data_IF_524083531223
#
_entry.id   IF_524083531223
#
_cell.length_a   1.000
_cell.length_b   1.000
_cell.length_c   1.000
_cell.angle_alpha   90.00
_cell.angle_beta   90.00
_cell.angle_gamma   90.00
#
_symmetry.space_group_name_H-M   'P 1'
#
loop_
_entity.id
_entity.type
_entity.pdbx_description
1 polymer ?
2 non-polymer ?
3 non-polymer ?
4 non-polymer ?
5 water ?
#
# COMPACT_ATOMS: atom_id res chain seq x y z
N UNK A 5 -0.55 -8.94 15.14
CA UNK A 5 -1.56 -7.87 15.30
C UNK A 5 -1.15 -6.46 14.81
N UNK A 6 -0.08 -5.85 15.34
CA UNK A 6 0.32 -4.53 14.81
C UNK A 6 1.30 -4.61 13.61
N UNK A 7 1.04 -3.85 12.55
CA UNK A 7 1.93 -3.87 11.38
C UNK A 7 2.38 -2.46 11.01
N UNK A 8 3.64 -2.14 11.27
CA UNK A 8 4.07 -0.74 11.27
C UNK A 8 5.30 -0.48 10.43
N UNK A 9 5.30 0.64 9.76
CA UNK A 9 6.48 1.08 9.03
C UNK A 9 7.65 1.31 9.98
N UNK A 10 7.37 1.73 11.20
CA UNK A 10 8.41 1.92 12.21
C UNK A 10 9.17 0.62 12.45
N UNK A 11 8.50 -0.53 12.39
CA UNK A 11 9.20 -1.79 12.54
C UNK A 11 10.20 -2.01 11.40
N UNK A 12 9.80 -1.68 10.17
CA UNK A 12 10.73 -1.87 9.04
C UNK A 12 11.94 -0.95 9.25
N UNK A 13 11.69 0.29 9.72
CA UNK A 13 12.76 1.23 9.84
C UNK A 13 13.74 0.80 10.95
N UNK A 14 13.20 0.32 12.05
CA UNK A 14 14.03 -0.11 13.19
C UNK A 14 14.91 -1.31 12.76
N UNK A 15 14.33 -2.23 11.98
CA UNK A 15 15.14 -3.37 11.51
C UNK A 15 16.28 -2.88 10.53
N UNK A 16 15.93 -2.03 9.57
CA UNK A 16 16.87 -1.61 8.56
C UNK A 16 17.97 -0.75 9.18
N UNK A 17 17.65 -0.03 10.25
CA UNK A 17 18.59 0.89 10.86
C UNK A 17 19.80 0.22 11.48
N UNK A 18 19.73 -1.08 11.70
CA UNK A 18 20.88 -1.77 12.26
C UNK A 18 22.00 -1.95 11.22
N UNK A 19 21.68 -1.70 9.95
CA UNK A 19 22.61 -2.00 8.88
C UNK A 19 23.03 -0.68 8.23
N UNK A 20 24.22 -0.61 7.70
CA UNK A 20 24.70 0.62 7.05
C UNK A 20 24.09 0.72 5.65
N UNK A 21 24.10 1.87 5.05
CA UNK A 21 23.65 2.04 3.67
C UNK A 21 24.46 1.22 2.72
N UNK A 22 25.71 0.87 3.06
CA UNK A 22 26.45 -0.06 2.17
C UNK A 22 25.72 -1.40 2.04
N UNK A 23 25.10 -1.85 3.13
CA UNK A 23 24.39 -3.16 3.08
C UNK A 23 23.10 -2.93 2.31
N UNK A 24 22.42 -1.82 2.57
CA UNK A 24 21.15 -1.60 1.87
C UNK A 24 21.38 -1.59 0.36
N UNK A 25 22.42 -0.88 -0.06
CA UNK A 25 22.69 -0.73 -1.49
C UNK A 25 23.27 -2.00 -2.10
N UNK A 26 24.21 -2.64 -1.40
CA UNK A 26 24.67 -3.99 -1.89
C UNK A 26 23.55 -5.01 -2.11
N UNK A 27 22.67 -5.10 -1.14
CA UNK A 27 21.53 -6.01 -1.26
C UNK A 27 20.62 -5.59 -2.40
N UNK A 28 20.25 -4.33 -2.48
CA UNK A 28 19.35 -3.90 -3.54
C UNK A 28 19.98 -4.15 -4.91
N UNK A 29 21.27 -3.84 -5.06
CA UNK A 29 21.91 -4.08 -6.36
C UNK A 29 21.94 -5.51 -6.80
N UNK A 30 22.28 -6.43 -5.89
CA UNK A 30 22.38 -7.83 -6.25
C UNK A 30 20.98 -8.40 -6.49
N UNK A 31 20.03 -8.00 -5.68
CA UNK A 31 18.65 -8.49 -5.85
C UNK A 31 18.06 -7.94 -7.14
N UNK A 32 18.24 -6.64 -7.42
CA UNK A 32 17.66 -6.14 -8.66
C UNK A 32 18.33 -6.72 -9.89
N UNK A 33 19.65 -6.92 -9.84
CA UNK A 33 20.39 -7.51 -10.96
C UNK A 33 19.92 -8.97 -11.23
N UNK A 34 19.36 -9.62 -10.21
CA UNK A 34 19.02 -11.02 -10.33
C UNK A 34 17.55 -11.32 -10.10
N UNK A 35 16.68 -10.32 -10.22
CA UNK A 35 15.32 -10.52 -9.72
C UNK A 35 14.50 -11.53 -10.52
N UNK A 36 14.64 -11.53 -11.84
CA UNK A 36 14.00 -12.59 -12.63
C UNK A 36 14.51 -13.98 -12.25
N UNK A 37 15.82 -14.13 -12.12
CA UNK A 37 16.37 -15.42 -11.73
C UNK A 37 15.92 -15.84 -10.34
N UNK A 38 15.83 -14.89 -9.41
CA UNK A 38 15.36 -15.23 -8.08
C UNK A 38 13.90 -15.66 -8.06
N UNK A 39 13.07 -14.99 -8.85
CA UNK A 39 11.64 -15.31 -8.90
C UNK A 39 11.47 -16.64 -9.59
N UNK A 40 12.28 -16.93 -10.60
CA UNK A 40 12.21 -18.24 -11.26
C UNK A 40 12.54 -19.31 -10.25
N UNK A 41 13.63 -19.09 -9.51
CA UNK A 41 14.09 -20.10 -8.57
C UNK A 41 13.01 -20.36 -7.50
N UNK A 42 12.39 -19.27 -7.05
CA UNK A 42 11.41 -19.37 -5.97
C UNK A 42 10.28 -20.28 -6.35
N UNK A 43 9.61 -19.98 -7.46
CA UNK A 43 8.44 -20.79 -7.78
C UNK A 43 8.86 -22.16 -8.31
N UNK A 44 10.04 -22.30 -8.90
CA UNK A 44 10.54 -23.63 -9.20
C UNK A 44 10.69 -24.47 -7.93
N UNK A 45 11.23 -23.89 -6.86
CA UNK A 45 11.39 -24.69 -5.67
C UNK A 45 10.02 -25.00 -5.04
N UNK A 46 9.02 -24.17 -5.32
CA UNK A 46 7.67 -24.48 -4.83
C UNK A 46 7.00 -25.55 -5.64
N UNK A 47 7.18 -25.46 -6.95
CA UNK A 47 6.56 -26.44 -7.87
C UNK A 47 7.01 -27.83 -7.54
N UNK A 48 8.17 -27.96 -6.91
CA UNK A 48 8.74 -29.28 -6.64
C UNK A 48 8.54 -29.77 -5.20
N UNK A 49 7.78 -29.01 -4.45
CA UNK A 49 7.36 -29.30 -3.08
C UNK A 49 5.85 -29.57 -3.23
N UNK A 50 5.42 -30.83 -3.13
CA UNK A 50 4.00 -31.17 -3.36
C UNK A 50 3.01 -30.45 -2.45
N UNK A 51 3.47 -30.07 -1.24
CA UNK A 51 2.67 -29.28 -0.30
C UNK A 51 2.39 -27.93 -0.91
N UNK A 52 3.42 -27.37 -1.54
CA UNK A 52 3.29 -26.03 -2.09
C UNK A 52 2.73 -26.11 -3.48
N UNK A 53 3.02 -27.19 -4.21
CA UNK A 53 2.50 -27.28 -5.58
C UNK A 53 0.97 -27.33 -5.63
N UNK A 54 0.36 -27.81 -4.53
CA UNK A 54 -1.09 -27.87 -4.35
C UNK A 54 -1.70 -26.51 -4.61
N UNK A 55 -0.97 -25.45 -4.29
CA UNK A 55 -1.56 -24.15 -4.41
C UNK A 55 -1.18 -23.47 -5.69
N UNK A 56 -0.47 -24.16 -6.53
CA UNK A 56 0.04 -23.58 -7.72
C UNK A 56 -0.50 -24.28 -8.92
N UNK A 57 -0.42 -23.58 -10.02
CA UNK A 57 -0.41 -24.21 -11.29
C UNK A 57 0.71 -23.54 -12.12
N UNK A 58 1.11 -24.21 -13.19
CA UNK A 58 2.07 -23.57 -14.05
C UNK A 58 1.54 -22.24 -14.63
N UNK A 59 0.27 -22.21 -15.02
CA UNK A 59 -0.38 -21.01 -15.52
C UNK A 59 -0.33 -19.85 -14.51
N UNK A 60 -0.66 -20.16 -13.26
CA UNK A 60 -0.67 -19.13 -12.21
C UNK A 60 0.73 -18.53 -12.06
N UNK A 61 1.75 -19.41 -12.09
CA UNK A 61 3.14 -18.98 -11.83
C UNK A 61 3.67 -18.11 -12.95
N UNK A 62 3.40 -18.57 -14.17
CA UNK A 62 3.83 -17.86 -15.38
C UNK A 62 3.06 -16.57 -15.56
N UNK A 63 1.75 -16.61 -15.26
CA UNK A 63 0.83 -15.52 -15.61
C UNK A 63 0.84 -14.42 -14.57
N UNK A 64 0.99 -14.79 -13.30
CA UNK A 64 0.90 -13.83 -12.23
C UNK A 64 2.13 -13.80 -11.29
N UNK A 65 2.58 -14.95 -10.85
CA UNK A 65 3.42 -14.99 -9.66
C UNK A 65 4.90 -14.63 -9.87
N UNK A 66 5.46 -14.94 -11.05
CA UNK A 66 6.82 -14.47 -11.35
C UNK A 66 6.92 -12.97 -11.28
N UNK A 67 5.94 -12.31 -11.87
CA UNK A 67 5.94 -10.86 -11.96
C UNK A 67 5.78 -10.27 -10.58
N UNK A 68 4.88 -10.85 -9.78
CA UNK A 68 4.64 -10.24 -8.48
C UNK A 68 5.79 -10.52 -7.49
N UNK A 69 6.50 -11.63 -7.68
CA UNK A 69 7.66 -11.89 -6.83
C UNK A 69 8.75 -10.86 -7.16
N UNK A 70 8.93 -10.55 -8.44
CA UNK A 70 9.90 -9.51 -8.86
C UNK A 70 9.52 -8.20 -8.21
N UNK A 71 8.24 -7.86 -8.24
CA UNK A 71 7.81 -6.62 -7.58
C UNK A 71 8.05 -6.62 -6.08
N UNK A 72 7.86 -7.76 -5.45
CA UNK A 72 8.06 -7.86 -4.01
C UNK A 72 9.53 -7.64 -3.69
N UNK A 73 10.40 -8.27 -4.47
CA UNK A 73 11.84 -8.11 -4.27
C UNK A 73 12.20 -6.64 -4.36
N UNK A 74 11.65 -5.98 -5.39
CA UNK A 74 11.94 -4.55 -5.58
C UNK A 74 11.45 -3.75 -4.39
N UNK A 75 10.24 -4.05 -3.92
CA UNK A 75 9.65 -3.28 -2.81
C UNK A 75 10.50 -3.42 -1.55
N UNK A 76 10.87 -4.64 -1.22
CA UNK A 76 11.61 -4.94 0.02
C UNK A 76 12.93 -4.23 0.07
N UNK A 77 13.68 -4.30 -1.02
CA UNK A 77 15.02 -3.71 -1.04
C UNK A 77 15.06 -2.23 -1.37
N UNK A 78 13.94 -1.67 -1.85
CA UNK A 78 13.89 -0.22 -2.06
C UNK A 78 13.58 0.47 -0.77
N UNK A 79 12.95 -0.17 0.21
CA UNK A 79 12.33 0.54 1.33
C UNK A 79 13.32 1.42 2.06
N UNK A 80 14.38 0.83 2.56
CA UNK A 80 15.32 1.59 3.36
C UNK A 80 16.09 2.70 2.63
N UNK A 81 16.74 2.40 1.50
CA UNK A 81 17.51 3.51 0.89
C UNK A 81 16.62 4.59 0.33
N UNK A 82 15.35 4.35 0.06
CA UNK A 82 14.46 5.39 -0.53
C UNK A 82 13.55 6.00 0.53
N UNK A 83 13.56 5.40 1.73
CA UNK A 83 12.68 5.78 2.86
C UNK A 83 11.19 5.50 2.58
N UNK A 84 10.94 4.60 1.63
CA UNK A 84 9.57 4.24 1.27
C UNK A 84 9.09 3.07 2.14
N UNK A 85 9.06 3.30 3.44
CA UNK A 85 8.72 2.26 4.40
C UNK A 85 7.25 1.89 4.33
N UNK A 86 6.38 2.90 4.31
CA UNK A 86 4.94 2.65 4.33
C UNK A 86 4.53 1.90 3.08
N UNK A 87 5.16 2.23 1.95
CA UNK A 87 4.87 1.57 0.68
C UNK A 87 5.16 0.08 0.81
N UNK A 88 6.32 -0.30 1.35
CA UNK A 88 6.64 -1.73 1.43
C UNK A 88 5.75 -2.42 2.45
N UNK A 89 5.42 -1.74 3.53
CA UNK A 89 4.57 -2.36 4.55
C UNK A 89 3.16 -2.62 4.01
N UNK A 90 2.63 -1.69 3.24
CA UNK A 90 1.35 -1.89 2.56
C UNK A 90 1.42 -3.06 1.61
N UNK A 91 2.55 -3.20 0.93
CA UNK A 91 2.76 -4.34 0.01
C UNK A 91 2.69 -5.65 0.82
N UNK A 92 3.36 -5.68 1.99
CA UNK A 92 3.29 -6.91 2.84
C UNK A 92 1.85 -7.26 3.27
N UNK A 93 1.07 -6.25 3.65
CA UNK A 93 -0.33 -6.45 4.06
C UNK A 93 -1.14 -7.02 2.91
N UNK A 94 -0.93 -6.49 1.71
CA UNK A 94 -1.61 -6.99 0.52
C UNK A 94 -1.27 -8.46 0.22
N UNK A 95 0.01 -8.83 0.27
CA UNK A 95 0.39 -10.24 0.09
C UNK A 95 -0.25 -11.10 1.17
N UNK A 96 -0.24 -10.67 2.42
CA UNK A 96 -0.78 -11.52 3.47
C UNK A 96 -2.27 -11.74 3.32
N UNK A 97 -2.98 -10.70 2.89
CA UNK A 97 -4.41 -10.83 2.62
C UNK A 97 -4.69 -11.82 1.48
N UNK A 98 -3.94 -11.70 0.36
CA UNK A 98 -4.09 -12.65 -0.75
C UNK A 98 -3.77 -14.07 -0.31
N UNK A 99 -2.68 -14.25 0.42
CA UNK A 99 -2.34 -15.57 0.94
C UNK A 99 -3.44 -16.19 1.83
N UNK A 100 -4.03 -15.36 2.69
CA UNK A 100 -5.07 -15.82 3.61
C UNK A 100 -6.32 -16.27 2.88
N UNK A 101 -6.68 -15.62 1.79
CA UNK A 101 -7.89 -16.05 1.08
C UNK A 101 -7.74 -17.41 0.38
N UNK A 102 -6.51 -17.81 0.09
CA UNK A 102 -6.15 -19.04 -0.59
C UNK A 102 -5.79 -20.05 0.49
N UNK A 103 -5.55 -19.52 1.68
CA UNK A 103 -5.17 -20.31 2.85
C UNK A 103 -3.78 -20.95 2.75
N UNK A 104 -2.80 -20.15 2.37
CA UNK A 104 -1.42 -20.60 2.34
C UNK A 104 -0.92 -20.70 3.77
N UNK A 105 -0.47 -21.88 4.20
CA UNK A 105 0.07 -22.06 5.56
C UNK A 105 1.42 -21.37 5.78
N UNK A 106 1.63 -20.82 6.97
CA UNK A 106 2.87 -20.13 7.27
C UNK A 106 4.12 -21.00 7.08
N UNK A 107 4.06 -22.31 7.34
CA UNK A 107 5.28 -23.09 7.23
C UNK A 107 5.74 -23.12 5.79
N UNK A 108 4.82 -22.97 4.83
CA UNK A 108 5.26 -22.87 3.43
C UNK A 108 5.86 -21.50 3.09
N UNK A 109 5.32 -20.46 3.68
CA UNK A 109 5.84 -19.09 3.49
C UNK A 109 7.26 -19.02 4.05
N UNK A 110 7.46 -19.55 5.24
CA UNK A 110 8.79 -19.59 5.89
C UNK A 110 9.77 -20.48 5.13
N UNK A 111 9.29 -21.58 4.58
CA UNK A 111 10.11 -22.45 3.75
C UNK A 111 10.60 -21.65 2.55
N UNK A 112 9.70 -20.90 1.93
CA UNK A 112 10.07 -20.11 0.78
C UNK A 112 11.02 -18.98 1.16
N UNK A 113 10.77 -18.31 2.29
CA UNK A 113 11.68 -17.26 2.77
C UNK A 113 13.08 -17.84 2.99
N UNK A 114 13.18 -19.06 3.54
CA UNK A 114 14.50 -19.62 3.81
C UNK A 114 15.28 -19.90 2.51
N UNK A 115 14.57 -20.33 1.47
CA UNK A 115 15.18 -20.57 0.16
C UNK A 115 15.69 -19.26 -0.46
N UNK A 116 14.90 -18.21 -0.30
CA UNK A 116 15.25 -16.90 -0.81
C UNK A 116 16.48 -16.36 -0.07
N UNK A 117 16.48 -16.47 1.26
CA UNK A 117 17.60 -15.95 2.05
C UNK A 117 18.88 -16.65 1.58
N UNK A 118 18.82 -17.97 1.44
CA UNK A 118 20.03 -18.67 1.08
C UNK A 118 20.52 -18.31 -0.31
N UNK A 119 19.61 -18.19 -1.28
CA UNK A 119 20.02 -17.88 -2.65
C UNK A 119 20.58 -16.50 -2.75
N UNK A 120 19.96 -15.55 -2.06
CA UNK A 120 20.48 -14.18 -2.12
C UNK A 120 21.84 -14.14 -1.46
N UNK A 121 22.00 -14.82 -0.32
CA UNK A 121 23.31 -14.84 0.31
C UNK A 121 24.41 -15.53 -0.51
N UNK A 122 24.06 -16.57 -1.24
CA UNK A 122 24.98 -17.14 -2.21
C UNK A 122 25.48 -16.14 -3.24
N UNK A 123 24.57 -15.34 -3.80
CA UNK A 123 24.93 -14.30 -4.75
C UNK A 123 25.86 -13.28 -4.13
N UNK A 124 25.65 -12.96 -2.87
CA UNK A 124 26.55 -12.00 -2.21
C UNK A 124 27.94 -12.56 -2.00
N UNK A 125 27.99 -13.84 -1.60
CA UNK A 125 29.24 -14.54 -1.42
C UNK A 125 30.03 -14.76 -2.70
N UNK A 126 29.34 -14.78 -3.83
CA UNK A 126 29.96 -14.95 -5.15
C UNK A 126 30.49 -13.65 -5.69
N UNK A 127 30.07 -12.52 -5.09
CA UNK A 127 30.47 -11.20 -5.57
C UNK A 127 31.87 -10.82 -5.08
N UNK A 128 32.82 -10.85 -5.99
CA UNK A 128 34.22 -10.54 -5.69
C UNK A 128 34.44 -9.11 -5.23
N UNK A 129 33.47 -8.22 -5.42
CA UNK A 129 33.65 -6.82 -5.02
C UNK A 129 33.26 -6.60 -3.55
N UNK A 130 32.76 -7.63 -2.89
CA UNK A 130 32.42 -7.54 -1.48
C UNK A 130 33.44 -8.30 -0.63
N UNK A 131 33.91 -7.70 0.47
CA UNK A 131 34.75 -8.49 1.38
C UNK A 131 33.86 -9.51 2.04
N UNK A 132 34.47 -10.47 2.71
CA UNK A 132 33.69 -11.45 3.46
C UNK A 132 32.91 -10.73 4.55
N UNK A 133 33.51 -9.69 5.13
CA UNK A 133 32.79 -8.96 6.17
C UNK A 133 31.53 -8.27 5.61
N UNK A 134 31.65 -7.60 4.46
CA UNK A 134 30.50 -6.97 3.80
C UNK A 134 29.45 -7.96 3.35
N UNK A 135 29.90 -9.08 2.80
CA UNK A 135 28.97 -10.12 2.37
C UNK A 135 28.16 -10.62 3.55
N UNK A 136 28.84 -10.88 4.66
CA UNK A 136 28.18 -11.32 5.88
C UNK A 136 27.15 -10.30 6.41
N UNK A 137 27.58 -9.05 6.48
CA UNK A 137 26.69 -8.02 7.01
C UNK A 137 25.49 -7.85 6.08
N UNK A 138 25.71 -7.98 4.78
CA UNK A 138 24.62 -7.79 3.81
C UNK A 138 23.63 -8.95 3.86
N UNK A 139 24.18 -10.13 4.07
CA UNK A 139 23.35 -11.30 4.20
C UNK A 139 22.53 -11.22 5.49
N UNK A 140 23.15 -10.75 6.56
CA UNK A 140 22.35 -10.52 7.79
C UNK A 140 21.17 -9.61 7.52
N UNK A 141 21.42 -8.49 6.82
CA UNK A 141 20.35 -7.62 6.42
C UNK A 141 19.26 -8.29 5.62
N UNK A 142 19.66 -9.11 4.64
CA UNK A 142 18.68 -9.86 3.83
C UNK A 142 17.84 -10.78 4.71
N UNK A 143 18.49 -11.48 5.64
CA UNK A 143 17.73 -12.43 6.47
C UNK A 143 16.76 -11.63 7.36
N UNK A 144 17.20 -10.47 7.85
CA UNK A 144 16.40 -9.73 8.80
C UNK A 144 15.17 -9.03 8.14
N UNK A 145 15.36 -8.37 6.99
CA UNK A 145 14.19 -7.81 6.28
C UNK A 145 13.26 -8.90 5.73
N UNK A 146 13.81 -10.07 5.37
CA UNK A 146 12.96 -11.14 4.88
C UNK A 146 12.12 -11.67 6.02
N UNK A 147 12.72 -11.92 7.18
CA UNK A 147 11.98 -12.37 8.37
C UNK A 147 10.92 -11.36 8.80
N UNK A 148 11.28 -10.08 8.70
CA UNK A 148 10.39 -9.02 9.11
C UNK A 148 9.18 -8.97 8.18
N UNK A 149 9.43 -9.15 6.87
CA UNK A 149 8.34 -9.19 5.89
C UNK A 149 7.42 -10.38 6.17
N UNK A 150 7.99 -11.56 6.47
CA UNK A 150 7.14 -12.74 6.75
C UNK A 150 6.21 -12.49 7.94
N UNK A 151 6.73 -11.90 9.01
CA UNK A 151 5.90 -11.56 10.15
C UNK A 151 4.75 -10.62 9.74
N UNK A 152 5.06 -9.60 8.95
CA UNK A 152 4.03 -8.66 8.50
C UNK A 152 3.00 -9.34 7.63
N UNK A 153 3.43 -10.14 6.67
CA UNK A 153 2.48 -10.88 5.82
C UNK A 153 1.58 -11.74 6.67
N UNK A 154 2.21 -12.43 7.63
CA UNK A 154 1.48 -13.39 8.48
C UNK A 154 0.38 -12.74 9.32
N UNK A 155 0.57 -11.46 9.68
CA UNK A 155 -0.42 -10.76 10.49
C UNK A 155 -1.50 -10.03 9.73
N UNK A 156 -1.37 -9.94 8.41
CA UNK A 156 -2.26 -9.11 7.61
C UNK A 156 -3.74 -9.47 7.73
N UNK A 157 -4.06 -10.76 7.69
CA UNK A 157 -5.46 -11.18 7.79
C UNK A 157 -6.11 -10.70 9.10
N UNK A 158 -5.41 -10.91 10.20
CA UNK A 158 -5.92 -10.49 11.50
C UNK A 158 -5.61 -9.02 11.76
N UNK B 3 7.99 12.96 -4.97
CA UNK B 3 8.98 13.33 -3.95
C UNK B 3 9.06 12.35 -2.79
N UNK B 4 9.82 12.71 -1.76
CA UNK B 4 10.04 11.79 -0.64
C UNK B 4 8.74 11.64 0.13
N UNK B 5 8.58 10.47 0.78
CA UNK B 5 7.46 10.29 1.70
C UNK B 5 7.46 11.43 2.66
N UNK B 6 8.62 11.88 3.10
CA UNK B 6 8.71 12.86 4.18
C UNK B 6 8.08 14.15 3.73
N UNK B 7 8.35 14.51 2.49
CA UNK B 7 7.82 15.77 1.92
C UNK B 7 6.32 15.70 1.72
N UNK B 8 5.84 14.57 1.22
CA UNK B 8 4.42 14.39 1.01
C UNK B 8 3.68 14.32 2.34
N UNK B 9 4.28 13.65 3.32
CA UNK B 9 3.67 13.58 4.65
C UNK B 9 3.60 14.95 5.27
N UNK B 10 4.67 15.72 5.14
CA UNK B 10 4.65 17.10 5.59
C UNK B 10 3.57 17.93 4.88
N UNK B 11 3.32 17.65 3.60
CA UNK B 11 2.24 18.35 2.89
C UNK B 11 0.89 18.06 3.54
N UNK B 12 0.63 16.81 3.85
CA UNK B 12 -0.66 16.48 4.44
C UNK B 12 -0.75 17.11 5.83
N UNK B 13 0.35 17.07 6.56
CA UNK B 13 0.36 17.64 7.88
C UNK B 13 0.13 19.12 7.84
N UNK B 14 0.79 19.82 6.92
CA UNK B 14 0.61 21.27 6.80
C UNK B 14 -0.83 21.63 6.44
N UNK B 15 -1.42 20.86 5.53
CA UNK B 15 -2.82 21.10 5.19
C UNK B 15 -3.70 20.86 6.39
N UNK B 16 -3.50 19.73 7.06
CA UNK B 16 -4.39 19.39 8.19
C UNK B 16 -4.27 20.38 9.34
N UNK B 17 -3.10 21.01 9.50
CA UNK B 17 -2.81 21.84 10.66
C UNK B 17 -3.60 23.13 10.63
N UNK B 18 -4.24 23.40 9.50
CA UNK B 18 -5.01 24.62 9.48
C UNK B 18 -6.39 24.47 10.16
N UNK B 19 -6.74 23.26 10.55
CA UNK B 19 -8.06 22.96 11.09
C UNK B 19 -7.85 22.38 12.46
N UNK B 20 -8.87 22.47 13.31
CA UNK B 20 -8.70 21.97 14.67
C UNK B 20 -8.96 20.47 14.72
N UNK B 21 -8.48 19.82 15.78
CA UNK B 21 -8.82 18.40 15.93
C UNK B 21 -10.32 18.19 15.97
N UNK B 22 -11.13 19.15 16.39
CA UNK B 22 -12.59 18.95 16.32
C UNK B 22 -13.04 18.73 14.87
N UNK B 23 -12.45 19.48 13.91
CA UNK B 23 -12.77 19.29 12.49
C UNK B 23 -12.32 17.92 12.03
N UNK B 24 -11.13 17.52 12.44
CA UNK B 24 -10.58 16.26 11.97
C UNK B 24 -11.48 15.13 12.42
N UNK B 25 -11.87 15.18 13.69
CA UNK B 25 -12.73 14.13 14.27
C UNK B 25 -14.15 14.19 13.76
N UNK B 26 -14.73 15.39 13.63
CA UNK B 26 -16.10 15.47 13.08
C UNK B 26 -16.18 14.91 11.69
N UNK B 27 -15.20 15.21 10.85
CA UNK B 27 -15.16 14.67 9.48
C UNK B 27 -15.00 13.17 9.52
N UNK B 28 -14.06 12.69 10.34
CA UNK B 28 -13.88 11.23 10.40
C UNK B 28 -15.17 10.56 10.88
N UNK B 29 -15.82 11.12 11.89
CA UNK B 29 -17.05 10.46 12.40
C UNK B 29 -18.15 10.39 11.36
N UNK B 30 -18.48 11.51 10.74
CA UNK B 30 -19.56 11.55 9.77
C UNK B 30 -19.25 10.70 8.52
N UNK B 31 -18.02 10.78 8.04
CA UNK B 31 -17.62 10.00 6.86
C UNK B 31 -17.63 8.54 7.19
N UNK B 32 -17.04 8.17 8.31
CA UNK B 32 -16.98 6.71 8.55
C UNK B 32 -18.39 6.14 8.85
N UNK B 33 -19.25 6.90 9.49
CA UNK B 33 -20.62 6.45 9.76
C UNK B 33 -21.45 6.32 8.50
N UNK B 34 -21.07 7.04 7.46
CA UNK B 34 -21.81 7.00 6.20
C UNK B 34 -21.00 6.44 5.06
N UNK B 35 -19.94 5.67 5.37
CA UNK B 35 -19.01 5.28 4.30
C UNK B 35 -19.64 4.41 3.22
N UNK B 36 -20.46 3.44 3.62
CA UNK B 36 -21.10 2.65 2.59
C UNK B 36 -22.05 3.48 1.70
N UNK B 37 -22.82 4.37 2.30
CA UNK B 37 -23.73 5.21 1.52
C UNK B 37 -22.91 6.13 0.62
N UNK B 38 -21.79 6.64 1.13
CA UNK B 38 -20.93 7.46 0.29
C UNK B 38 -20.37 6.69 -0.89
N UNK B 39 -19.98 5.43 -0.63
CA UNK B 39 -19.42 4.58 -1.69
C UNK B 39 -20.54 4.22 -2.72
N UNK B 40 -21.74 3.99 -2.21
CA UNK B 40 -22.91 3.72 -3.06
C UNK B 40 -23.16 4.96 -3.91
N UNK B 41 -23.16 6.15 -3.31
CA UNK B 41 -23.42 7.34 -4.07
C UNK B 41 -22.34 7.59 -5.15
N UNK B 42 -21.09 7.37 -4.79
CA UNK B 42 -20.01 7.51 -5.75
C UNK B 42 -20.25 6.63 -6.98
N UNK B 43 -20.64 5.38 -6.78
CA UNK B 43 -20.79 4.47 -7.91
C UNK B 43 -21.97 4.90 -8.78
N UNK B 44 -23.07 5.29 -8.15
CA UNK B 44 -24.19 5.82 -8.92
C UNK B 44 -23.82 7.08 -9.69
N UNK B 45 -23.03 7.95 -9.08
CA UNK B 45 -22.49 9.11 -9.80
C UNK B 45 -21.71 8.68 -11.06
N UNK B 46 -20.84 7.66 -10.94
CA UNK B 46 -20.07 7.19 -12.11
C UNK B 46 -20.97 6.62 -13.18
N UNK B 47 -21.97 5.83 -12.75
CA UNK B 47 -22.84 5.16 -13.71
C UNK B 47 -23.64 6.18 -14.53
N UNK B 48 -23.97 7.31 -13.91
CA UNK B 48 -24.83 8.31 -14.55
C UNK B 48 -24.04 9.21 -15.52
N UNK B 49 -22.74 9.03 -15.54
CA UNK B 49 -21.90 9.83 -16.39
C UNK B 49 -21.29 8.90 -17.46
N UNK B 50 -21.66 9.09 -18.74
CA UNK B 50 -21.13 8.16 -19.77
C UNK B 50 -19.61 8.05 -19.81
N UNK B 51 -18.90 9.14 -19.55
CA UNK B 51 -17.43 9.10 -19.57
C UNK B 51 -16.88 8.18 -18.46
N UNK B 52 -17.57 8.13 -17.32
CA UNK B 52 -17.12 7.31 -16.20
C UNK B 52 -17.62 5.91 -16.38
N UNK B 53 -18.85 5.81 -16.88
CA UNK B 53 -19.49 4.47 -17.01
C UNK B 53 -18.67 3.62 -17.99
N UNK B 54 -17.94 4.29 -18.89
CA UNK B 54 -17.02 3.66 -19.84
C UNK B 54 -16.02 2.73 -19.13
N UNK B 55 -15.72 2.98 -17.86
CA UNK B 55 -14.80 2.12 -17.08
C UNK B 55 -15.45 1.11 -16.15
N UNK B 56 -16.78 1.05 -16.17
CA UNK B 56 -17.59 0.15 -15.32
C UNK B 56 -17.99 -1.11 -16.08
N UNK B 57 -18.36 -2.15 -15.36
CA UNK B 57 -18.78 -3.41 -16.03
C UNK B 57 -19.81 -4.11 -15.19
N UNK B 58 -19.40 -5.16 -14.47
CA UNK B 58 -20.36 -6.04 -13.85
C UNK B 58 -20.47 -5.85 -12.34
N UNK B 59 -21.25 -6.71 -11.68
CA UNK B 59 -21.48 -6.55 -10.26
C UNK B 59 -20.23 -6.85 -9.46
N UNK B 60 -19.36 -7.68 -9.99
CA UNK B 60 -18.14 -8.03 -9.26
C UNK B 60 -17.24 -6.81 -9.12
N UNK B 61 -17.13 -6.06 -10.22
CA UNK B 61 -16.32 -4.85 -10.20
C UNK B 61 -17.05 -3.82 -9.36
N UNK B 62 -18.38 -3.79 -9.42
CA UNK B 62 -19.12 -2.86 -8.55
C UNK B 62 -18.78 -3.09 -7.07
N UNK B 63 -18.67 -4.35 -6.67
CA UNK B 63 -18.32 -4.64 -5.30
C UNK B 63 -16.91 -4.20 -4.94
N UNK B 64 -15.98 -4.38 -5.86
CA UNK B 64 -14.58 -3.99 -5.62
C UNK B 64 -14.50 -2.48 -5.51
N UNK B 65 -15.27 -1.80 -6.36
CA UNK B 65 -15.17 -0.30 -6.36
C UNK B 65 -15.76 0.21 -5.08
N UNK B 66 -16.78 -0.44 -4.59
CA UNK B 66 -17.42 0.02 -3.37
C UNK B 66 -16.48 -0.15 -2.19
N UNK B 67 -15.81 -1.29 -2.10
CA UNK B 67 -14.86 -1.54 -1.03
C UNK B 67 -13.66 -0.61 -1.05
N UNK B 68 -13.12 -0.36 -2.24
CA UNK B 68 -11.94 0.51 -2.35
C UNK B 68 -12.32 1.92 -2.01
N UNK B 69 -13.52 2.36 -2.35
CA UNK B 69 -13.91 3.73 -1.98
C UNK B 69 -14.04 3.87 -0.47
N UNK B 70 -14.54 2.82 0.16
CA UNK B 70 -14.68 2.84 1.62
C UNK B 70 -13.29 2.89 2.22
N UNK B 71 -12.36 2.15 1.63
CA UNK B 71 -10.97 2.11 2.11
C UNK B 71 -10.35 3.47 1.94
N UNK B 72 -10.61 4.12 0.81
CA UNK B 72 -10.02 5.49 0.63
C UNK B 72 -10.57 6.49 1.61
N UNK B 73 -11.88 6.48 1.82
CA UNK B 73 -12.48 7.38 2.80
C UNK B 73 -11.85 7.18 4.20
N UNK B 74 -11.60 5.93 4.59
CA UNK B 74 -10.96 5.69 5.87
C UNK B 74 -9.55 6.21 5.88
N UNK B 75 -8.81 6.02 4.80
CA UNK B 75 -7.44 6.49 4.71
C UNK B 75 -7.35 8.00 4.87
N UNK B 76 -8.19 8.69 4.12
CA UNK B 76 -8.08 10.16 4.04
C UNK B 76 -8.37 10.74 5.40
N UNK B 77 -9.41 10.24 6.07
CA UNK B 77 -9.89 10.85 7.30
C UNK B 77 -9.15 10.35 8.52
N UNK B 78 -8.43 9.23 8.39
CA UNK B 78 -7.63 8.78 9.51
C UNK B 78 -6.35 9.58 9.71
N UNK B 79 -5.79 10.14 8.64
CA UNK B 79 -4.42 10.68 8.70
C UNK B 79 -4.18 11.69 9.78
N UNK B 80 -4.93 12.78 9.74
CA UNK B 80 -4.68 13.83 10.69
C UNK B 80 -4.95 13.41 12.15
N UNK B 81 -6.13 12.83 12.43
CA UNK B 81 -6.33 12.52 13.84
C UNK B 81 -5.45 11.38 14.42
N UNK B 82 -4.84 10.56 13.57
CA UNK B 82 -3.94 9.50 14.08
C UNK B 82 -2.45 9.78 13.85
N UNK B 83 -2.16 10.86 13.14
CA UNK B 83 -0.79 11.28 12.80
C UNK B 83 -0.15 10.23 11.90
N UNK B 84 -0.97 9.52 11.14
CA UNK B 84 -0.50 8.50 10.19
C UNK B 84 -0.41 9.14 8.81
N UNK B 85 0.33 10.26 8.72
CA UNK B 85 0.46 10.99 7.46
C UNK B 85 1.14 10.13 6.41
N UNK B 86 2.22 9.47 6.79
CA UNK B 86 2.96 8.67 5.81
C UNK B 86 2.13 7.52 5.25
N UNK B 87 1.27 6.93 6.06
CA UNK B 87 0.48 5.81 5.55
C UNK B 87 -0.53 6.33 4.52
N UNK B 88 -1.21 7.45 4.79
CA UNK B 88 -2.23 7.95 3.91
C UNK B 88 -1.58 8.38 2.55
N UNK B 89 -0.42 9.02 2.67
CA UNK B 89 0.29 9.52 1.53
C UNK B 89 0.74 8.38 0.60
N UNK B 90 1.20 7.26 1.16
CA UNK B 90 1.51 6.11 0.33
C UNK B 90 0.26 5.57 -0.34
N UNK B 91 -0.85 5.53 0.39
CA UNK B 91 -2.11 5.05 -0.18
C UNK B 91 -2.49 5.93 -1.39
N UNK B 92 -2.35 7.26 -1.26
CA UNK B 92 -2.75 8.08 -2.39
C UNK B 92 -1.87 7.82 -3.61
N UNK B 93 -0.57 7.63 -3.41
CA UNK B 93 0.30 7.38 -4.55
C UNK B 93 -0.04 6.04 -5.19
N UNK B 94 -0.47 5.07 -4.38
CA UNK B 94 -0.84 3.78 -4.92
C UNK B 94 -2.12 3.88 -5.73
N UNK B 95 -3.11 4.61 -5.26
CA UNK B 95 -4.34 4.78 -6.04
C UNK B 95 -4.01 5.47 -7.37
N UNK B 96 -3.15 6.48 -7.31
CA UNK B 96 -2.76 7.18 -8.52
C UNK B 96 -2.12 6.26 -9.55
N UNK B 97 -1.27 5.37 -9.06
CA UNK B 97 -0.56 4.44 -9.94
C UNK B 97 -1.57 3.47 -10.55
N UNK B 98 -2.53 3.02 -9.74
CA UNK B 98 -3.57 2.12 -10.25
C UNK B 98 -4.46 2.81 -11.31
N UNK B 99 -4.89 4.03 -11.01
CA UNK B 99 -5.68 4.77 -12.00
C UNK B 99 -4.92 5.05 -13.30
N UNK B 100 -3.67 5.49 -13.18
CA UNK B 100 -2.89 5.82 -14.37
C UNK B 100 -2.68 4.62 -15.26
N UNK B 101 -2.45 3.45 -14.65
CA UNK B 101 -2.18 2.26 -15.44
C UNK B 101 -3.41 1.89 -16.26
N UNK B 102 -4.60 2.26 -15.76
CA UNK B 102 -5.82 1.91 -16.53
C UNK B 102 -6.36 3.10 -17.32
N UNK B 103 -5.60 4.19 -17.26
CA UNK B 103 -5.89 5.42 -18.01
C UNK B 103 -7.16 6.15 -17.62
N UNK B 104 -7.46 6.19 -16.34
CA UNK B 104 -8.59 7.00 -15.87
C UNK B 104 -8.15 8.48 -16.03
N UNK B 105 -8.94 9.28 -16.79
CA UNK B 105 -8.59 10.69 -16.98
C UNK B 105 -8.74 11.50 -15.68
N UNK B 106 -7.82 12.44 -15.42
CA UNK B 106 -7.90 13.21 -14.19
C UNK B 106 -9.19 13.97 -14.05
N UNK B 107 -9.76 14.46 -15.17
CA UNK B 107 -11.02 15.17 -15.05
C UNK B 107 -12.14 14.33 -14.42
N UNK B 108 -12.09 12.99 -14.56
CA UNK B 108 -13.13 12.25 -13.93
C UNK B 108 -12.88 12.04 -12.49
N UNK B 109 -11.61 11.96 -12.10
CA UNK B 109 -11.25 11.91 -10.69
C UNK B 109 -11.68 13.21 -9.97
N UNK B 110 -11.40 14.34 -10.57
CA UNK B 110 -11.79 15.62 -9.95
C UNK B 110 -13.30 15.77 -9.92
N UNK B 111 -14.01 15.29 -10.95
CA UNK B 111 -15.47 15.23 -10.93
C UNK B 111 -16.00 14.45 -9.73
N UNK B 112 -15.42 13.26 -9.52
CA UNK B 112 -15.84 12.46 -8.38
C UNK B 112 -15.52 13.12 -7.05
N UNK B 113 -14.32 13.72 -6.97
CA UNK B 113 -13.94 14.40 -5.75
C UNK B 113 -14.92 15.54 -5.44
N UNK B 114 -15.36 16.28 -6.46
CA UNK B 114 -16.28 17.42 -6.29
C UNK B 114 -17.61 16.90 -5.77
N UNK B 115 -18.06 15.74 -6.30
CA UNK B 115 -19.31 15.21 -5.84
C UNK B 115 -19.22 14.71 -4.38
N UNK B 116 -18.07 14.13 -4.01
CA UNK B 116 -17.81 13.75 -2.61
C UNK B 116 -17.78 14.94 -1.68
N UNK B 117 -17.08 16.03 -2.07
CA UNK B 117 -17.05 17.21 -1.23
C UNK B 117 -18.48 17.74 -0.96
N UNK B 118 -19.30 17.87 -2.01
CA UNK B 118 -20.63 18.32 -1.76
C UNK B 118 -21.46 17.39 -0.89
N UNK B 119 -21.34 16.09 -1.16
CA UNK B 119 -22.16 15.20 -0.38
C UNK B 119 -21.76 15.11 1.08
N UNK B 120 -20.46 15.15 1.36
CA UNK B 120 -19.97 15.13 2.74
C UNK B 120 -20.39 16.41 3.44
N UNK B 121 -20.27 17.51 2.70
CA UNK B 121 -20.67 18.78 3.28
C UNK B 121 -22.17 18.85 3.62
N UNK B 122 -23.01 18.23 2.81
CA UNK B 122 -24.41 18.11 3.12
C UNK B 122 -24.66 17.29 4.39
N UNK B 123 -23.92 16.18 4.54
CA UNK B 123 -24.03 15.42 5.79
C UNK B 123 -23.63 16.22 7.01
N UNK B 124 -22.63 17.08 6.86
CA UNK B 124 -22.15 17.87 7.98
C UNK B 124 -23.20 18.94 8.34
N UNK B 125 -23.79 19.54 7.30
CA UNK B 125 -24.82 20.58 7.55
C UNK B 125 -26.09 20.00 8.18
N UNK B 126 -26.31 18.71 7.98
CA UNK B 126 -27.46 18.02 8.55
C UNK B 126 -27.21 17.44 9.95
N UNK B 127 -25.95 17.39 10.36
CA UNK B 127 -25.62 16.75 11.64
C UNK B 127 -25.98 17.70 12.78
N UNK B 128 -26.97 17.30 13.58
CA UNK B 128 -27.48 18.09 14.70
C UNK B 128 -26.42 18.42 15.75
N UNK B 129 -25.33 17.65 15.79
CA UNK B 129 -24.36 17.83 16.85
C UNK B 129 -23.31 18.79 16.40
N UNK B 130 -23.41 19.29 15.17
CA UNK B 130 -22.44 20.32 14.74
C UNK B 130 -23.10 21.67 14.61
N UNK B 131 -22.45 22.70 15.14
CA UNK B 131 -22.93 24.06 14.88
C UNK B 131 -22.70 24.43 13.43
N UNK B 132 -23.34 25.49 12.98
CA UNK B 132 -23.09 25.98 11.61
C UNK B 132 -21.64 26.37 11.44
N UNK B 133 -21.01 26.90 12.51
CA UNK B 133 -19.57 27.21 12.47
C UNK B 133 -18.71 25.99 12.29
N UNK B 134 -19.06 24.94 13.02
CA UNK B 134 -18.34 23.67 12.93
C UNK B 134 -18.56 23.00 11.60
N UNK B 135 -19.79 23.02 11.11
CA UNK B 135 -20.10 22.41 9.82
C UNK B 135 -19.27 23.07 8.71
N UNK B 136 -19.19 24.40 8.73
CA UNK B 136 -18.44 25.09 7.68
C UNK B 136 -16.93 24.86 7.77
N UNK B 137 -16.41 24.85 8.99
CA UNK B 137 -14.98 24.59 9.18
C UNK B 137 -14.62 23.16 8.78
N UNK B 138 -15.49 22.19 9.11
CA UNK B 138 -15.22 20.82 8.76
C UNK B 138 -15.40 20.63 7.28
N UNK B 139 -16.33 21.34 6.66
CA UNK B 139 -16.47 21.28 5.20
C UNK B 139 -15.22 21.82 4.51
N UNK B 140 -14.71 22.91 5.03
CA UNK B 140 -13.43 23.42 4.45
C UNK B 140 -12.30 22.40 4.56
N UNK B 141 -12.19 21.72 5.71
CA UNK B 141 -11.20 20.66 5.90
C UNK B 141 -11.41 19.53 4.89
N UNK B 142 -12.66 19.12 4.74
CA UNK B 142 -12.99 18.07 3.78
C UNK B 142 -12.55 18.44 2.38
N UNK B 143 -12.86 19.68 1.94
CA UNK B 143 -12.43 20.08 0.61
C UNK B 143 -10.91 20.09 0.51
N UNK B 144 -10.24 20.56 1.57
CA UNK B 144 -8.80 20.72 1.55
C UNK B 144 -8.09 19.36 1.50
N UNK B 145 -8.43 18.42 2.39
CA UNK B 145 -7.79 17.11 2.24
C UNK B 145 -8.20 16.38 0.96
N UNK B 146 -9.42 16.59 0.50
CA UNK B 146 -9.82 15.95 -0.76
C UNK B 146 -8.97 16.43 -1.94
N UNK B 147 -8.82 17.76 -2.07
CA UNK B 147 -7.99 18.32 -3.14
C UNK B 147 -6.53 17.91 -3.01
N UNK B 148 -6.07 17.85 -1.75
CA UNK B 148 -4.71 17.45 -1.46
C UNK B 148 -4.51 15.99 -1.89
N UNK B 149 -5.48 15.13 -1.61
CA UNK B 149 -5.39 13.75 -2.02
C UNK B 149 -5.38 13.63 -3.53
N UNK B 150 -6.25 14.39 -4.21
CA UNK B 150 -6.30 14.32 -5.66
C UNK B 150 -4.96 14.71 -6.30
N UNK B 151 -4.34 15.74 -5.75
CA UNK B 151 -3.01 16.13 -6.18
C UNK B 151 -1.99 15.01 -6.02
N UNK B 152 -2.00 14.35 -4.88
CA UNK B 152 -1.05 13.28 -4.66
C UNK B 152 -1.30 12.10 -5.57
N UNK B 153 -2.58 11.82 -5.83
CA UNK B 153 -2.92 10.70 -6.70
C UNK B 153 -2.41 11.01 -8.11
N UNK B 154 -2.57 12.27 -8.51
CA UNK B 154 -2.30 12.64 -9.88
C UNK B 154 -0.81 12.60 -10.22
N UNK B 155 0.04 12.66 -9.22
CA UNK B 155 1.48 12.60 -9.45
C UNK B 155 1.94 11.16 -9.65
X LIG C 1 0.47 -14.14 -4.20
X LIG C 1 4.90 -13.08 -2.54
X LIG C 1 5.04 -17.45 -0.56
X LIG C 1 1.25 -18.87 -3.27
X LIG C 1 1.63 -13.47 -3.92
X LIG C 1 1.95 -12.11 -4.32
X LIG C 1 3.16 -11.82 -3.88
X LIG C 1 3.69 -12.96 -3.19
X LIG C 1 3.96 -10.50 -4.08
X LIG C 1 0.99 -11.21 -5.13
X LIG C 1 -0.01 -10.59 -4.17
X LIG C 1 -0.93 -9.67 -4.93
X LIG C 1 -0.75 -8.42 -4.92
X LIG C 1 -1.87 -10.19 -5.58
X LIG C 1 5.28 -14.10 -1.73
X LIG C 1 6.41 -14.18 -0.85
X LIG C 1 6.45 -15.40 -0.29
X LIG C 1 5.34 -16.12 -0.83
X LIG C 1 7.36 -12.98 -0.62
X LIG C 1 7.44 -15.99 0.72
X LIG C 1 8.64 -15.51 1.09
X LIG C 1 4.09 -18.23 -1.19
X LIG C 1 3.95 -19.65 -1.04
X LIG C 1 2.90 -19.98 -1.80
X LIG C 1 2.34 -18.89 -2.44
X LIG C 1 4.85 -20.51 -0.14
X LIG C 1 2.20 -21.30 -2.13
X LIG C 1 2.62 -22.46 -1.67
X LIG C 1 0.70 -17.71 -3.74
X LIG C 1 -0.46 -17.65 -4.57
X LIG C 1 -0.72 -16.18 -4.87
X LIG C 1 0.34 -15.52 -4.16
X LIG C 1 -1.21 -18.90 -5.02
X LIG C 1 -1.78 -15.45 -5.71
X LIG C 1 -2.95 -16.29 -6.03
X LIG C 1 -3.89 -15.71 -7.03
X LIG C 1 -3.93 -14.48 -7.28
X LIG C 1 -4.66 -16.55 -7.54
X LIG C 1 2.73 -13.99 -3.20
X LIG C 1 4.64 -15.36 -1.74
X LIG C 1 3.09 -17.77 -2.07
X LIG C 1 1.17 -16.42 -3.51
X LIG C 1 2.81 -15.85 -2.49
X LIG D 1 -0.98 -14.25 14.78
X LIG D 1 1.32 -11.47 17.95
X LIG D 1 5.53 -12.24 15.69
X LIG D 1 3.28 -15.20 12.62
X LIG D 1 -0.76 -13.39 15.83
X LIG D 1 -1.75 -12.81 16.72
X LIG D 1 -1.07 -12.06 17.60
X LIG D 1 0.33 -12.13 17.27
X LIG D 1 -1.61 -11.20 18.77
X LIG D 1 -3.31 -13.02 16.69
X LIG D 1 -3.77 -14.44 16.36
X LIG D 1 -5.28 -14.57 16.45
X LIG D 1 -5.99 -13.58 16.12
X LIG D 1 -5.78 -15.67 16.86
X LIG D 1 2.64 -11.40 17.57
X LIG D 1 3.65 -10.56 18.18
X LIG D 1 4.80 -10.79 17.55
X LIG D 1 4.56 -11.76 16.53
X LIG D 1 3.39 -9.59 19.37
X LIG D 1 6.22 -10.21 17.72
X LIG D 1 6.44 -9.12 18.45
X LIG D 1 5.28 -13.12 14.69
X LIG D 1 6.26 -13.66 13.77
X LIG D 1 5.60 -14.48 12.94
X LIG D 1 4.21 -14.47 13.29
X LIG D 1 7.76 -13.32 13.84
X LIG D 1 6.07 -15.32 11.73
X LIG D 1 7.17 -15.03 11.06
X LIG D 1 1.96 -15.27 12.93
X LIG D 1 1.01 -16.13 12.29
X LIG D 1 -0.33 -15.83 12.97
X LIG D 1 -0.04 -14.81 13.96
X LIG D 1 1.29 -17.15 11.17
X LIG D 1 -1.70 -16.46 12.69
X LIG D 1 -2.44 -15.49 11.80
X LIG D 1 -3.88 -15.38 12.24
X LIG D 1 -4.77 -15.97 11.58
X LIG D 1 -4.15 -14.66 13.25
X LIG D 1 0.49 -12.96 16.18
X LIG D 1 3.23 -12.12 16.55
X LIG D 1 4.03 -13.63 14.37
X LIG D 1 1.31 -14.52 13.90
X LIG D 1 2.25 -13.41 15.16
X LIG E 1 26.51 -18.98 1.02
X LIG E 1 26.13 -17.65 1.27
X LIG E 1 26.96 -19.30 -0.37
X LIG E 1 26.28 -20.50 -0.65
X LIG E 1 28.39 -19.77 -0.54
X LIG E 1 28.41 -20.18 -1.89
X LIG F 1 9.51 6.70 8.94
X LIG F 1 9.73 8.07 9.12
X LIG F 1 8.11 6.36 9.40
X LIG F 1 8.17 5.15 10.14
X LIG F 1 7.13 6.21 8.24
X LIG F 1 5.87 5.86 8.77
X LIG G 1 -9.24 1.75 -8.13
X LIG G 1 -10.20 5.58 -5.31
X LIG G 1 -12.10 7.93 -9.07
X LIG G 1 -12.29 3.74 -11.46
X LIG G 1 -9.34 2.59 -7.04
X LIG G 1 -8.86 2.29 -5.72
X LIG G 1 -9.14 3.32 -4.95
X LIG G 1 -9.79 4.34 -5.76
X LIG G 1 -8.85 3.39 -3.45
X LIG G 1 -8.16 0.98 -5.28
X LIG G 1 -6.65 1.13 -5.59
X LIG G 1 -5.85 -0.09 -5.21
X LIG G 1 -4.98 -0.02 -4.29
X LIG G 1 -6.05 -1.19 -5.77
X LIG G 1 -10.76 6.55 -6.11
X LIG G 1 -11.03 7.90 -5.67
X LIG G 1 -11.52 8.55 -6.71
X LIG G 1 -11.62 7.65 -7.81
X LIG G 1 -10.75 8.43 -4.27
X LIG G 1 -12.06 9.96 -6.85
X LIG G 1 -12.20 10.80 -5.79
X LIG G 1 -12.33 6.95 -10.02
X LIG G 1 -13.04 7.23 -11.24
X LIG G 1 -13.10 6.07 -11.91
X LIG G 1 -12.42 5.06 -11.12
X LIG G 1 -13.62 8.60 -11.70
X LIG G 1 -13.74 5.74 -13.28
X LIG G 1 -14.12 6.66 -14.16
X LIG G 1 -11.46 2.92 -10.76
X LIG G 1 -11.20 1.59 -11.23
X LIG G 1 -10.27 0.95 -10.26
X LIG G 1 -10.02 1.93 -9.25
X LIG G 1 -11.74 0.94 -12.51
X LIG G 1 -9.69 -0.49 -10.30
X LIG G 1 -10.83 -1.40 -9.85
X LIG G 1 -10.42 -2.87 -9.88
X LIG G 1 -10.89 -3.59 -10.80
X LIG G 1 -9.66 -3.35 -8.98
X LIG G 1 -9.89 3.86 -7.06
X LIG G 1 -11.08 6.45 -7.44
X LIG G 1 -11.94 5.62 -9.96
X LIG G 1 -10.76 3.11 -9.54
X LIG G 1 -10.89 4.76 -8.52
X LIG H 1 0.58 20.57 -7.73
X LIG H 1 -1.97 17.70 -10.66
X LIG H 1 1.93 16.45 -13.25
X LIG H 1 4.51 19.29 -10.36
X LIG H 1 -0.48 19.90 -8.31
X LIG H 1 -1.89 19.94 -7.90
X LIG H 1 -2.58 19.12 -8.74
X LIG H 1 -1.63 18.57 -9.67
X LIG H 1 -4.08 18.70 -8.86
X LIG H 1 -2.36 20.81 -6.69
X LIG H 1 -3.86 20.81 -6.51
X LIG H 1 -4.31 20.47 -5.12
X LIG H 1 -3.53 20.60 -4.14
X LIG H 1 -5.49 20.06 -5.01
X LIG H 1 -1.13 17.17 -11.58
X LIG H 1 -1.58 16.31 -12.64
X LIG H 1 -0.50 15.97 -13.36
X LIG H 1 0.65 16.59 -12.77
X LIG H 1 -3.05 15.93 -12.84
X LIG H 1 -0.40 15.05 -14.60
X LIG H 1 -1.36 14.18 -14.93
X LIG H 1 2.98 17.12 -12.67
X LIG H 1 4.36 17.04 -13.08
X LIG H 1 5.06 17.84 -12.27
X LIG H 1 4.13 18.43 -11.34
X LIG H 1 4.86 16.17 -14.27
X LIG H 1 6.56 18.19 -12.19
X LIG H 1 7.50 17.52 -12.87
X LIG H 1 3.73 19.82 -9.38
X LIG H 1 4.30 20.53 -8.29
X LIG H 1 3.09 20.96 -7.45
X LIG H 1 1.91 20.44 -8.11
X LIG H 1 5.81 20.77 -8.09
X LIG H 1 3.15 21.75 -6.13
X LIG H 1 3.98 20.96 -5.12
X LIG H 1 3.08 20.34 -4.09
X LIG H 1 3.23 19.12 -3.81
X LIG H 1 2.20 21.05 -3.54
X LIG H 1 -0.37 19.05 -9.39
X LIG H 1 0.25 17.34 -11.67
X LIG H 1 2.86 17.97 -11.60
X LIG H 1 2.35 19.79 -9.25
X LIG H 1 1.31 18.64 -10.40
X LIG I 1 -13.99 3.07 -6.24
X LIG I 1 -12.69 3.13 -6.61
X LIG I 1 -12.67 4.06 -7.61
X LIG I 1 -13.89 4.57 -7.84
X LIG I 1 -14.78 3.93 -6.97
#
# INVERSE_FOLDING_TARGET
MKPSPEILALRWKDTSAHYSPHEWVAARNVVTANKAALADYFYESMLADPNAAFFLSDQLVKTKLHASMQDWLESVYAAAPTEEYERTVAFQRKVGEVHARIDIPVHLVTRGASALIRRICELLDRDASLSAAQAAATCRYVADVTMTAVEMMSHAYSVSHDRNARAEELEHHHHHH
MKPSPEILALRWKDTSAHYSPHEWVAARNVVTANKAALADYFYESMLADPNAAFFLSDQLVKTKLHASMQDWLESVYAAAPTEEYERTVAFQRKVGEVHARIDIPVHLVTRGASALIRRICELLDRDASLSAAQAAATCRYVADVTMTAVEMMSHAYSVSHDRNARAEELEHHHHHH
HEM CHA CHB CHC CHD C1A C2A C3A C4A CMA CAA CBA CGA O1A O2A C1B C2B C3B C4B CMB CAB CBB C1C C2C C3C C4C CMC CAC CBC C1D C2D C3D C4D CMD CAD CBD CGD O1D O2D NA NB NC ND FE
HEM CHA CHB CHC CHD C1A C2A C3A C4A CMA CAA CBA CGA O1A O2A C1B C2B C3B C4B CMB CAB CBB C1C C2C C3C C4C CMC CAC CBC C1D C2D C3D C4D CMD CAD CBD CGD O1D O2D NA NB NC ND FE
GOL C1 O1 C2 O2 C3 O3
GOL C1 O1 C2 O2 C3 O3
HEM CHA CHB CHC CHD C1A C2A C3A C4A CMA CAA CBA CGA O1A O2A C1B C2B C3B C4B CMB CAB CBB C1C C2C C3C C4C CMC CAC CBC C1D C2D C3D C4D CMD CAD CBD CGD O1D O2D NA NB NC ND FE
HEM CHA CHB CHC CHD C1A C2A C3A C4A CMA CAA CBA CGA O1A O2A C1B C2B C3B C4B CMB CAB CBB C1C C2C C3C C4C CMC CAC CBC C1D C2D C3D C4D CMD CAD CBD CGD O1D O2D NA NB NC ND FE
IMD N1 C2 N3 C4 C5
#
